data_IF_789759247844
#
_entry.id   IF_789759247844
#
_cell.length_a   1.000
_cell.length_b   1.000
_cell.length_c   1.000
_cell.angle_alpha   90.00
_cell.angle_beta   90.00
_cell.angle_gamma   90.00
#
_symmetry.space_group_name_H-M   'P 1'
#
loop_
_entity.id
_entity.type
_entity.pdbx_description
1 polymer ?
#
# COMPACT_ATOMS: atom_id res chain seq x y z
N UNK A 1 -10.93 -36.88 -22.72
CA UNK A 1 -11.59 -37.07 -21.58
C UNK A 1 -10.84 -36.17 -20.12
N UNK A 2 -11.68 -35.47 -20.27
CA UNK A 2 -11.39 -34.51 -18.62
C UNK A 2 -12.95 -34.95 -17.83
N UNK A 3 -12.85 -35.20 -17.33
CA UNK A 3 -14.06 -36.33 -16.23
C UNK A 3 -14.25 -34.74 -14.87
N UNK A 4 -15.66 -34.09 -15.32
CA UNK A 4 -16.51 -32.99 -14.72
C UNK A 4 -17.74 -34.17 -14.35
N UNK A 5 -17.70 -34.52 -13.35
CA UNK A 5 -19.12 -34.96 -12.50
C UNK A 5 -19.07 -34.97 -10.99
N UNK A 6 -19.82 -33.98 -10.25
CA UNK A 6 -20.80 -34.50 -9.29
C UNK A 6 -19.91 -34.98 -7.87
N UNK A 7 -19.54 -34.10 -7.05
CA UNK A 7 -19.05 -34.74 -5.32
C UNK A 7 -20.43 -33.56 -5.52
N UNK A 8 -21.65 -34.77 -4.59
CA UNK A 8 -22.48 -34.86 -3.50
C UNK A 8 -22.49 -34.23 -2.29
N UNK A 9 -22.79 -33.02 -1.94
CA UNK A 9 -22.83 -32.90 -0.60
C UNK A 9 -24.36 -33.36 0.42
N UNK A 10 -23.99 -34.62 0.48
CA UNK A 10 -25.05 -34.65 2.01
C UNK A 10 -24.75 -33.64 2.99
N UNK A 11 -25.96 -32.79 3.12
CA UNK A 11 -26.48 -31.93 4.66
C UNK A 11 -26.80 -32.87 5.35
N UNK A 12 -25.75 -33.17 6.43
CA UNK A 12 -26.32 -33.48 7.73
C UNK A 12 -26.84 -32.58 8.59
N UNK A 13 -28.13 -33.36 8.83
CA UNK A 13 -28.43 -32.60 9.80
C UNK A 13 -28.08 -32.50 11.77
N UNK A 14 -27.79 -31.25 11.74
CA UNK A 14 -26.69 -30.96 12.50
C UNK A 14 -28.41 -30.23 13.35
N UNK A 15 -28.95 -31.03 14.25
CA UNK A 15 -30.02 -30.18 15.08
C UNK A 15 -29.37 -28.92 15.61
N UNK A 16 -30.41 -27.86 14.92
CA UNK A 16 -29.80 -26.81 16.07
C UNK A 16 -30.63 -26.39 17.26
N UNK A 17 -29.96 -27.16 18.42
CA UNK A 17 -30.11 -27.04 19.71
C UNK A 17 -30.54 -24.89 19.88
N UNK A 18 -31.84 -24.98 19.25
CA UNK A 18 -32.30 -23.98 19.93
C UNK A 18 -31.82 -23.58 21.16
N UNK A 19 -30.98 -22.70 21.49
CA UNK A 19 -30.99 -22.35 22.97
C UNK A 19 -31.93 -21.29 23.24
N UNK A 20 -33.02 -21.61 24.20
CA UNK A 20 -33.72 -21.30 24.50
C UNK A 20 -33.81 -19.75 24.78
N UNK A 21 -33.88 -18.97 23.85
CA UNK A 21 -34.02 -17.26 24.16
C UNK A 21 -35.21 -16.78 25.03
N UNK A 22 -34.53 -16.42 26.45
CA UNK A 22 -35.84 -16.12 27.28
C UNK A 22 -36.11 -14.61 26.35
N UNK A 23 -37.34 -14.90 25.52
CA UNK A 23 -38.19 -14.33 24.81
C UNK A 23 -39.36 -13.50 26.40
N UNK A 24 -39.13 -12.69 26.91
CA UNK A 24 -40.37 -11.98 27.64
C UNK A 24 -41.38 -11.47 26.96
N UNK A 25 -41.82 -12.57 26.89
CA UNK A 25 -43.45 -12.19 26.06
C UNK A 25 -43.69 -10.69 26.73
N UNK A 26 -44.20 -9.63 25.37
CA UNK A 26 -45.04 -8.14 25.61
C UNK A 26 -45.49 -8.48 27.01
N UNK A 27 -45.59 -7.46 27.61
CA UNK A 27 -46.54 -7.18 29.17
C UNK A 27 -47.45 -6.95 28.60
N UNK A 28 -48.63 -8.05 28.56
CA UNK A 28 -50.16 -7.43 28.65
C UNK A 28 -50.23 -7.08 30.06
N UNK A 29 -50.85 -5.90 29.90
CA UNK A 29 -51.32 -4.81 30.73
C UNK A 29 -52.06 -5.89 31.45
N UNK A 30 -51.64 -6.16 33.15
CA UNK A 30 -52.38 -6.86 34.21
C UNK A 30 -54.03 -6.03 34.22
N UNK A 31 -54.46 -7.04 33.63
CA UNK A 31 -56.16 -6.68 34.01
C UNK A 31 -56.11 -7.04 35.39
N UNK A 32 -56.63 -5.78 36.17
CA UNK A 32 -56.79 -6.07 37.71
C UNK A 32 -57.46 -7.14 38.11
N UNK A 33 -56.90 -8.30 38.81
CA UNK A 33 -57.57 -9.53 39.03
C UNK A 33 -59.22 -8.94 40.17
N UNK A 34 -60.39 -8.71 40.35
CA UNK A 34 -61.63 -8.31 40.58
C UNK A 34 -61.16 -8.85 42.22
N UNK A 35 -60.49 -7.30 43.27
CA UNK A 35 -60.56 -7.32 44.29
C UNK A 35 -61.53 -8.47 45.05
N UNK A 36 -61.26 -9.51 45.18
CA UNK A 36 -62.30 -10.25 45.60
C UNK A 36 -61.47 -10.93 47.13
N UNK A 37 -60.90 -10.15 47.85
CA UNK A 37 -60.49 -10.55 49.32
C UNK A 37 -61.09 -10.36 50.27
N UNK A 38 -62.17 -11.06 50.39
CA UNK A 38 -63.42 -11.69 51.79
C UNK A 38 -62.51 -11.20 52.85
N UNK A 39 -63.39 -10.80 53.67
CA UNK A 39 -62.55 -11.33 55.26
C UNK A 39 -62.22 -12.77 55.76
N UNK A 40 -61.38 -12.92 55.85
CA UNK A 40 -60.36 -14.24 55.87
C UNK A 40 -60.71 -15.36 54.67
N UNK A 41 -60.67 -14.63 53.40
CA UNK A 41 -60.64 -15.91 51.82
C UNK A 41 -61.82 -16.16 51.64
N UNK A 42 -63.26 -15.72 52.28
CA UNK A 42 -63.96 -16.41 51.90
C UNK A 42 -64.68 -14.93 52.02
N UNK A 43 -65.76 -15.57 50.27
CA UNK A 43 -66.52 -14.35 49.41
C UNK A 43 -67.31 -13.51 49.97
N UNK A 44 -67.30 -13.73 51.46
CA UNK A 44 -68.59 -12.68 52.15
C UNK A 44 -67.85 -11.45 52.11
N UNK A 45 -68.59 -10.25 52.33
CA UNK A 45 -68.25 -8.82 51.75
C UNK A 45 -68.32 -8.96 53.49
N UNK A 46 -67.47 -7.68 53.89
CA UNK A 46 -67.15 -6.92 55.29
C UNK A 46 -68.54 -6.87 56.21
N UNK A 47 -69.23 -6.41 55.59
CA UNK A 47 -70.65 -5.97 55.61
C UNK A 47 -71.59 -7.03 56.21
N UNK A 48 -71.33 -7.99 55.53
CA UNK A 48 -72.33 -9.42 56.04
C UNK A 48 -71.78 -10.53 56.94
N UNK A 49 -70.01 -10.42 57.04
CA UNK A 49 -69.02 -10.99 57.47
C UNK A 49 -69.82 -11.00 59.08
N UNK A 50 -69.89 -9.57 59.26
CA UNK A 50 -69.76 -8.75 61.19
C UNK A 50 -70.99 -9.42 61.47
N UNK A 51 -72.24 -9.23 60.59
CA UNK A 51 -73.79 -9.81 61.62
C UNK A 51 -73.97 -11.69 61.78
N UNK A 52 -73.12 -12.02 60.23
CA UNK A 52 -73.26 -13.61 60.50
C UNK A 52 -72.35 -14.28 61.72
N UNK A 53 -70.99 -13.64 61.87
CA UNK A 53 -70.03 -13.72 62.96
C UNK A 53 -70.98 -13.89 64.57
N UNK A 54 -71.68 -12.72 64.45
CA UNK A 54 -72.72 -12.29 65.39
C UNK A 54 -73.75 -13.66 65.83
N UNK A 55 -74.22 -14.06 64.77
CA UNK A 55 -75.11 -14.93 64.80
C UNK A 55 -74.44 -16.12 64.92
N UNK A 56 -73.52 -16.33 64.39
CA UNK A 56 -73.08 -17.39 64.80
C UNK A 56 -72.46 -17.64 66.33
N UNK A 57 -71.33 -16.64 66.60
CA UNK A 57 -71.04 -16.59 67.65
C UNK A 57 -72.03 -16.72 69.33
N UNK A 58 -73.11 -16.36 69.20
CA UNK A 58 -74.15 -16.18 70.21
C UNK A 58 -74.54 -17.83 70.71
N UNK A 59 -74.82 -18.56 69.74
CA UNK A 59 -75.23 -19.74 70.16
C UNK A 59 -74.20 -21.44 70.51
N UNK A 60 -72.92 -20.49 69.64
CA UNK A 60 -71.94 -21.39 70.58
C UNK A 60 -70.99 -20.93 71.88
N UNK A 61 -71.34 -19.92 72.40
CA UNK A 61 -71.32 -19.08 73.98
C UNK A 61 -72.15 -19.74 74.70
N UNK A 62 -73.47 -19.92 74.20
CA UNK A 62 -74.62 -19.87 75.14
C UNK A 62 -74.77 -21.48 75.25
N UNK A 63 -74.60 -22.06 74.15
CA UNK A 63 -74.32 -23.76 74.55
C UNK A 63 -72.85 -24.24 75.04
N UNK A 64 -72.13 -23.58 75.67
CA UNK A 64 -70.29 -23.83 76.07
C UNK A 64 -69.58 -24.62 74.87
N UNK A 65 -70.05 -24.51 73.84
CA UNK A 65 -68.82 -25.52 72.86
C UNK A 65 -67.38 -25.08 73.39
N UNK A 66 -67.33 -23.74 73.46
CA UNK A 66 -66.28 -23.23 73.59
C UNK A 66 -65.80 -22.58 74.81
N UNK A 67 -65.80 -22.56 75.65
CA UNK A 67 -65.24 -22.59 77.27
C UNK A 67 -64.25 -21.11 77.41
N UNK A 68 -64.20 -20.14 77.68
CA UNK A 68 -64.17 -18.33 77.87
C UNK A 68 -62.66 -18.22 78.83
N UNK A 69 -61.66 -19.36 79.04
CA UNK A 69 -60.60 -19.34 79.76
C UNK A 69 -59.40 -18.33 79.40
N UNK A 70 -58.33 -18.28 79.98
CA UNK A 70 -56.94 -17.52 79.67
C UNK A 70 -56.51 -17.79 78.71
N UNK A 71 -56.56 -18.89 78.27
CA UNK A 71 -55.71 -19.44 76.74
C UNK A 71 -56.86 -18.60 75.47
N UNK A 72 -57.86 -18.48 75.90
CA UNK A 72 -59.15 -18.14 74.20
C UNK A 72 -58.83 -16.56 74.14
N UNK A 73 -58.14 -15.94 75.66
CA UNK A 73 -57.64 -14.25 75.46
C UNK A 73 -56.67 -14.54 74.86
N UNK A 74 -55.31 -15.41 74.69
CA UNK A 74 -53.97 -15.42 74.12
C UNK A 74 -54.88 -16.01 72.98
N UNK A 75 -55.50 -16.51 72.48
CA UNK A 75 -55.84 -17.01 71.31
C UNK A 75 -56.26 -15.50 70.62
N UNK A 76 -57.17 -14.72 71.12
CA UNK A 76 -57.97 -13.61 70.56
C UNK A 76 -56.63 -12.62 70.66
N UNK A 77 -55.65 -12.42 71.71
CA UNK A 77 -54.16 -11.75 71.04
C UNK A 77 -53.46 -12.22 70.06
N UNK A 78 -53.50 -13.71 69.66
CA UNK A 78 -52.64 -13.92 69.11
C UNK A 78 -52.85 -13.98 67.33
N UNK A 79 -54.56 -13.66 67.24
CA UNK A 79 -55.28 -13.53 66.03
C UNK A 79 -54.96 -12.09 65.60
N UNK A 80 -55.18 -11.05 66.73
CA UNK A 80 -55.28 -9.62 66.97
C UNK A 80 -53.70 -9.26 66.14
N UNK A 81 -52.54 -10.04 66.67
CA UNK A 81 -51.23 -9.44 66.29
C UNK A 81 -50.74 -10.30 64.54
N UNK A 82 -51.81 -11.74 64.89
CA UNK A 82 -51.66 -11.81 63.11
C UNK A 82 -52.04 -11.10 62.16
N UNK A 83 -53.51 -10.45 62.68
CA UNK A 83 -54.06 -9.69 61.71
C UNK A 83 -53.17 -8.10 61.32
N UNK A 84 -52.39 -7.69 62.39
CA UNK A 84 -52.10 -6.83 62.48
C UNK A 84 -50.60 -7.06 61.43
N UNK A 85 -49.74 -7.62 62.40
CA UNK A 85 -48.86 -8.41 61.11
C UNK A 85 -49.20 -8.43 59.49
N UNK A 86 -49.88 -9.00 59.10
CA UNK A 86 -50.17 -9.27 57.47
C UNK A 86 -50.89 -7.98 57.12
N UNK A 87 -51.41 -7.07 57.88
CA UNK A 87 -51.82 -5.39 57.26
C UNK A 87 -51.35 -4.63 56.99
N UNK A 88 -50.17 -4.70 58.46
CA UNK A 88 -48.89 -3.58 58.68
C UNK A 88 -47.47 -4.24 58.07
N UNK A 89 -47.28 -5.61 58.51
CA UNK A 89 -46.16 -5.67 57.77
C UNK A 89 -46.32 -6.33 56.21
N UNK A 90 -47.14 -6.83 55.85
CA UNK A 90 -47.91 -7.52 54.42
C UNK A 90 -46.85 -6.38 53.66
N UNK A 91 -47.55 -5.14 53.29
CA UNK A 91 -47.57 -3.95 52.63
C UNK A 91 -45.55 -3.45 52.76
N UNK A 92 -44.98 -3.90 54.08
CA UNK A 92 -43.69 -3.87 54.45
C UNK A 92 -42.89 -4.89 53.66
N UNK A 93 -43.26 -5.94 53.44
CA UNK A 93 -42.48 -7.34 53.07
C UNK A 93 -42.91 -7.06 51.40
N UNK A 94 -44.22 -6.57 50.78
CA UNK A 94 -44.72 -6.99 49.37
C UNK A 94 -43.23 -5.55 49.13
N UNK A 95 -43.70 -4.19 49.88
CA UNK A 95 -42.61 -3.69 48.54
C UNK A 95 -40.89 -3.69 48.85
N UNK A 96 -41.04 -4.41 49.98
CA UNK A 96 -39.37 -5.02 49.80
C UNK A 96 -39.18 -6.00 49.06
N UNK A 97 -39.88 -6.67 48.19
CA UNK A 97 -39.89 -7.37 47.19
C UNK A 97 -40.05 -7.29 45.88
N UNK A 98 -40.75 -5.83 45.80
CA UNK A 98 -41.05 -5.06 44.68
C UNK A 98 -40.08 -4.86 44.44
N UNK A 99 -39.44 -3.60 45.21
CA UNK A 99 -37.68 -2.97 45.08
C UNK A 99 -36.83 -4.10 45.38
N UNK A 100 -36.74 -5.01 45.36
CA UNK A 100 -35.78 -6.17 44.65
C UNK A 100 -35.88 -6.53 43.60
N UNK A 101 -37.47 -6.78 43.41
CA UNK A 101 -37.93 -7.08 41.91
C UNK A 101 -37.06 -6.37 40.95
N UNK A 102 -37.21 -4.81 41.02
CA UNK A 102 -37.32 -3.41 40.60
C UNK A 102 -35.42 -3.73 39.81
N UNK A 103 -34.44 -3.96 41.03
CA UNK A 103 -33.33 -3.70 41.17
C UNK A 103 -32.70 -4.56 40.34
N UNK A 104 -33.53 -5.81 40.42
CA UNK A 104 -33.02 -7.48 39.39
C UNK A 104 -33.20 -7.01 37.98
N UNK A 105 -34.29 -6.40 37.69
CA UNK A 105 -34.70 -6.50 36.56
C UNK A 105 -33.70 -4.93 35.62
N UNK A 106 -33.28 -4.27 36.57
CA UNK A 106 -32.94 -2.59 36.09
C UNK A 106 -31.27 -3.28 36.32
N UNK A 107 -30.66 -4.25 36.81
CA UNK A 107 -29.76 -4.72 36.81
C UNK A 107 -29.32 -5.70 35.44
N UNK A 108 -30.64 -7.07 35.37
CA UNK A 108 -30.43 -7.72 34.31
C UNK A 108 -30.60 -6.93 32.33
N UNK A 109 -31.53 -5.90 32.79
CA UNK A 109 -31.08 -4.94 31.56
C UNK A 109 -29.75 -4.10 31.84
N UNK A 110 -28.66 -3.89 32.12
CA UNK A 110 -27.94 -2.99 32.33
C UNK A 110 -26.72 -4.10 31.96
N UNK A 111 -27.12 -5.54 32.43
CA UNK A 111 -25.81 -6.30 31.73
C UNK A 111 -26.44 -6.96 30.02
N UNK A 112 -27.35 -7.05 29.95
CA UNK A 112 -27.64 -7.18 28.11
C UNK A 112 -27.60 -5.85 27.72
N UNK A 113 -27.59 -4.43 28.35
CA UNK A 113 -26.82 -3.45 27.32
C UNK A 113 -25.65 -3.42 27.21
N UNK A 114 -24.72 -4.12 28.28
CA UNK A 114 -23.45 -4.25 28.41
C UNK A 114 -22.99 -5.11 27.05
N UNK A 115 -23.63 -6.50 27.18
CA UNK A 115 -23.75 -7.54 26.29
C UNK A 115 -23.85 -7.22 24.94
N UNK A 116 -25.01 -5.97 24.59
CA UNK A 116 -25.24 -5.55 22.83
C UNK A 116 -24.21 -4.59 22.58
N UNK A 117 -23.68 -3.97 23.24
CA UNK A 117 -22.52 -2.62 23.03
C UNK A 117 -20.77 -3.92 23.04
N UNK A 118 -20.38 -4.83 24.13
CA UNK A 118 -19.65 -5.67 23.25
C UNK A 118 -19.89 -6.23 22.17
N UNK A 119 -21.13 -6.66 21.65
CA UNK A 119 -21.06 -7.37 20.59
C UNK A 119 -21.29 -6.87 19.76
N UNK A 120 -21.78 -5.23 19.80
CA UNK A 120 -21.39 -4.29 18.66
C UNK A 120 -20.17 -4.08 18.14
N UNK A 121 -19.26 -3.59 19.36
CA UNK A 121 -17.97 -3.54 19.27
C UNK A 121 -17.20 -4.57 18.31
N UNK A 122 -17.49 -5.81 19.08
CA UNK A 122 -17.07 -6.92 17.76
C UNK A 122 -17.48 -6.88 16.53
N UNK A 123 -18.76 -6.53 16.01
CA UNK A 123 -18.59 -6.76 14.50
C UNK A 123 -18.43 -5.25 14.04
N UNK A 124 -18.02 -4.53 14.57
CA UNK A 124 -16.76 -3.04 13.83
C UNK A 124 -15.96 -3.29 14.37
N UNK A 125 -15.48 -3.86 15.10
CA UNK A 125 -14.19 -4.60 14.76
C UNK A 125 -13.82 -5.41 13.64
N UNK A 126 -14.77 -6.55 13.00
CA UNK A 126 -15.11 -7.12 12.12
C UNK A 126 -15.23 -6.58 10.69
N UNK A 127 -15.93 -5.23 10.60
CA UNK A 127 -16.23 -4.75 9.88
C UNK A 127 -14.68 -3.78 9.28
N UNK A 128 -13.96 -3.46 10.44
CA UNK A 128 -12.47 -2.86 9.61
C UNK A 128 -11.40 -4.04 9.34
N UNK A 129 -11.89 -5.09 10.04
CA UNK A 129 -11.06 -6.15 9.40
C UNK A 129 -11.47 -6.72 8.10
N UNK A 130 -12.40 -6.34 7.35
CA UNK A 130 -13.17 -6.39 6.41
C UNK A 130 -12.91 -5.33 5.20
N UNK A 131 -13.13 -4.49 5.62
CA UNK A 131 -11.87 -2.79 4.88
C UNK A 131 -10.39 -2.99 4.69
N UNK A 132 -10.24 -3.69 5.53
CA UNK A 132 -7.95 -3.89 5.70
C UNK A 132 -7.86 -5.44 4.42
N UNK A 133 -9.22 -6.03 4.49
CA UNK A 133 -8.90 -7.26 3.32
C UNK A 133 -8.86 -6.82 1.53
N UNK A 134 -9.50 -5.51 2.01
CA UNK A 134 -10.13 -4.82 0.06
C UNK A 134 -8.70 -3.91 0.16
N UNK A 135 -8.25 -3.40 1.05
CA UNK A 135 -7.59 -2.65 0.60
C UNK A 135 -6.32 -3.30 0.65
N UNK A 136 -6.14 -4.78 1.05
CA UNK A 136 -4.88 -5.54 0.55
C UNK A 136 -5.09 -6.07 -0.61
N UNK A 137 -6.48 -6.51 -1.11
CA UNK A 137 -6.62 -6.83 -2.66
C UNK A 137 -6.32 -5.66 -3.48
N UNK A 138 -7.09 -4.10 -3.19
CA UNK A 138 -6.22 -3.41 -3.99
C UNK A 138 -4.69 -2.93 -3.77
N UNK A 139 -4.45 -3.07 -2.91
CA UNK A 139 -2.66 -3.40 -3.15
C UNK A 139 -1.92 -3.86 -3.93
N UNK A 140 -2.37 -5.35 -4.29
CA UNK A 140 -1.80 -6.48 -4.80
C UNK A 140 -1.88 -6.13 -6.32
N UNK A 141 -3.09 -5.54 -6.47
CA UNK A 141 -3.52 -4.80 -7.94
C UNK A 141 -2.92 -3.82 -8.27
N UNK A 142 -2.60 -3.02 -7.67
CA UNK A 142 -1.50 -2.07 -7.43
C UNK A 142 0.28 -2.42 -7.69
N UNK A 143 0.02 -3.36 -7.29
CA UNK A 143 1.89 -3.81 -7.44
C UNK A 143 1.73 -4.67 -8.27
N UNK A 144 0.93 -5.06 -9.12
CA UNK A 144 0.52 -6.42 -10.48
C UNK A 144 0.64 -5.06 -11.64
N UNK A 145 0.17 -3.89 -11.38
CA UNK A 145 0.12 -2.93 -12.09
C UNK A 145 2.08 -2.14 -12.15
N UNK A 146 2.35 -1.96 -11.01
CA UNK A 146 3.72 -1.73 -10.98
C UNK A 146 4.58 -2.12 -12.07
N UNK A 147 4.48 -3.75 -11.48
CA UNK A 147 5.17 -4.99 -12.20
C UNK A 147 4.93 -4.79 -13.91
N UNK A 148 3.85 -4.65 -14.35
CA UNK A 148 3.72 -4.39 -15.00
C UNK A 148 4.53 -2.69 -16.41
N UNK A 149 4.15 -1.77 -15.37
CA UNK A 149 4.84 -1.00 -16.28
C UNK A 149 6.43 -0.88 -15.76
N UNK A 150 6.79 -1.40 -14.79
CA UNK A 150 8.20 -1.24 -14.41
C UNK A 150 9.25 -2.73 -15.56
N UNK A 151 8.30 -3.55 -15.71
CA UNK A 151 8.37 -4.73 -17.07
C UNK A 151 8.24 -4.18 -18.79
N UNK A 152 7.97 -2.94 -18.64
CA UNK A 152 7.55 -2.23 -19.87
C UNK A 152 8.41 -1.37 -19.61
N UNK A 153 9.31 -0.61 -18.93
CA UNK A 153 10.18 0.07 -19.06
C UNK A 153 12.01 0.05 -19.02
N UNK A 154 11.83 -0.90 -18.26
CA UNK A 154 12.85 -1.99 -17.92
C UNK A 154 14.21 -2.06 -19.27
N UNK A 155 13.32 -2.07 -20.69
CA UNK A 155 13.84 -2.40 -21.69
C UNK A 155 14.70 -1.33 -22.56
N UNK A 156 13.38 -0.26 -22.36
CA UNK A 156 13.87 1.19 -22.83
C UNK A 156 14.85 1.69 -22.13
N UNK A 157 15.08 1.53 -20.84
CA UNK A 157 16.17 2.34 -20.07
C UNK A 157 17.67 1.11 -21.07
N UNK A 158 17.64 0.07 -21.24
CA UNK A 158 18.37 -0.34 -21.25
C UNK A 158 19.03 -0.07 -22.66
N UNK A 159 17.88 0.45 -23.93
CA UNK A 159 18.26 0.82 -25.03
C UNK A 159 18.67 2.03 -25.12
N UNK A 160 18.45 3.00 -24.32
CA UNK A 160 19.10 4.64 -23.85
C UNK A 160 20.10 4.02 -23.59
N UNK A 161 20.68 3.40 -22.35
CA UNK A 161 21.96 3.62 -21.92
C UNK A 161 22.90 2.69 -22.99
N UNK A 162 22.46 1.69 -23.54
CA UNK A 162 23.34 1.83 -24.83
C UNK A 162 23.60 2.47 -26.21
N UNK A 163 22.48 3.19 -25.95
CA UNK A 163 22.58 4.10 -27.16
C UNK A 163 23.30 5.19 -26.68
N UNK A 164 23.50 5.98 -25.67
CA UNK A 164 24.63 6.75 -25.22
C UNK A 164 25.75 6.69 -24.89
N UNK A 165 25.84 5.22 -24.75
CA UNK A 165 27.13 4.77 -25.14
C UNK A 165 28.10 4.94 -26.46
N UNK A 166 26.99 4.14 -27.24
CA UNK A 166 27.18 4.54 -29.22
C UNK A 166 27.66 6.00 -29.32
N UNK A 167 27.04 6.81 -28.94
CA UNK A 167 26.86 8.24 -29.05
C UNK A 167 28.21 8.58 -28.34
N UNK A 168 28.82 8.44 -27.11
CA UNK A 168 29.93 8.71 -26.70
C UNK A 168 31.01 8.05 -27.24
N UNK A 169 31.12 7.02 -28.09
CA UNK A 169 31.69 6.28 -28.97
C UNK A 169 32.20 7.02 -29.63
N UNK A 170 31.20 7.37 -30.64
CA UNK A 170 31.05 7.67 -31.91
C UNK A 170 31.61 9.48 -32.08
N UNK A 171 31.74 10.03 -31.06
CA UNK A 171 32.01 11.45 -30.33
C UNK A 171 33.24 10.98 -30.42
N UNK A 172 33.89 10.13 -29.42
CA UNK A 172 35.76 9.79 -29.39
C UNK A 172 36.06 9.59 -30.66
N UNK A 173 35.57 8.97 -31.86
CA UNK A 173 35.90 8.59 -32.92
C UNK A 173 36.26 9.55 -33.76
N UNK A 174 34.83 10.60 -33.76
CA UNK A 174 35.01 12.19 -35.17
C UNK A 174 36.20 12.88 -34.06
N UNK A 175 36.55 12.91 -32.77
CA UNK A 175 37.40 13.87 -32.24
C UNK A 175 39.04 13.38 -32.94
N UNK A 176 38.88 12.00 -32.58
CA UNK A 176 40.09 10.61 -32.90
C UNK A 176 40.61 11.09 -34.55
N UNK A 177 39.82 11.75 -35.54
CA UNK A 177 39.95 11.72 -36.92
C UNK A 177 39.72 12.95 -37.35
N UNK A 178 39.03 13.76 -36.49
CA UNK A 178 39.74 15.65 -36.40
C UNK A 178 41.07 15.23 -36.26
N UNK A 179 41.96 15.30 -34.93
CA UNK A 179 43.30 15.58 -34.52
C UNK A 179 44.13 14.48 -35.72
N UNK A 180 43.64 13.23 -36.01
CA UNK A 180 44.32 12.35 -36.68
C UNK A 180 44.37 13.48 -38.63
N UNK A 181 43.44 13.79 -38.66
CA UNK A 181 43.51 14.63 -39.96
C UNK A 181 44.06 16.14 -40.11
N UNK A 182 44.24 16.82 -38.82
CA UNK A 182 44.84 18.28 -38.45
C UNK A 182 46.39 17.85 -38.23
N UNK A 183 46.86 16.50 -37.58
CA UNK A 183 48.60 15.66 -37.50
C UNK A 183 48.58 15.49 -39.04
N UNK A 184 48.33 14.69 -39.90
CA UNK A 184 48.22 14.84 -41.28
C UNK A 184 49.01 16.07 -41.78
N UNK A 185 48.11 17.02 -41.89
CA UNK A 185 48.22 18.41 -42.35
C UNK A 185 49.30 18.95 -42.32
N UNK A 186 49.50 18.98 -40.71
CA UNK A 186 50.62 19.35 -39.81
C UNK A 186 52.14 18.55 -40.18
N UNK A 187 51.99 17.32 -40.61
CA UNK A 187 53.31 16.59 -41.18
C UNK A 187 53.29 17.00 -42.30
N UNK A 188 52.52 16.75 -42.88
CA UNK A 188 52.79 17.10 -45.09
C UNK A 188 53.26 18.36 -44.92
N UNK A 189 52.50 19.40 -44.25
CA UNK A 189 53.12 21.03 -44.65
C UNK A 189 54.79 20.89 -44.02
N UNK A 190 55.52 20.11 -42.70
CA UNK A 190 56.35 20.14 -42.39
C UNK A 190 57.59 19.77 -43.44
N UNK A 191 57.07 18.36 -43.87
CA UNK A 191 57.63 17.57 -45.05
C UNK A 191 57.63 18.24 -46.09
N UNK A 192 56.87 18.97 -46.76
CA UNK A 192 56.99 20.01 -47.59
C UNK A 192 57.75 20.67 -47.59
N UNK A 193 57.78 21.36 -46.38
CA UNK A 193 58.65 22.91 -46.30
C UNK A 193 59.90 22.27 -46.23
N UNK A 194 60.15 20.72 -46.14
CA UNK A 194 61.88 20.32 -45.93
C UNK A 194 62.34 20.51 -47.12
N UNK A 195 61.30 19.31 -47.83
CA UNK A 195 61.73 19.45 -49.09
C UNK A 195 61.98 20.21 -50.36
N UNK A 196 61.09 21.57 -49.89
CA UNK A 196 61.02 22.32 -50.78
C UNK A 196 62.76 23.40 -50.19
N UNK A 197 63.22 23.33 -48.70
CA UNK A 197 64.24 23.47 -48.56
C UNK A 197 65.15 22.96 -48.89
N UNK A 198 65.29 21.67 -49.45
CA UNK A 198 66.32 20.75 -49.62
C UNK A 198 66.48 21.24 -51.25
N UNK A 199 65.56 21.12 -52.12
CA UNK A 199 65.34 21.66 -53.57
C UNK A 199 66.00 22.47 -53.79
N UNK A 200 65.29 24.05 -52.88
CA UNK A 200 66.12 25.43 -52.89
C UNK A 200 67.57 25.12 -52.71
N UNK A 201 67.94 24.79 -52.14
CA UNK A 201 69.50 24.82 -51.22
C UNK A 201 70.60 23.89 -52.65
N UNK A 202 69.82 22.88 -53.23
CA UNK A 202 70.73 22.25 -54.38
C UNK A 202 70.35 22.89 -55.48
N UNK A 203 69.53 23.69 -55.95
CA UNK A 203 69.73 24.66 -56.98
C UNK A 203 70.09 25.58 -56.84
N UNK A 204 71.36 25.97 -58.10
CA UNK A 204 72.11 27.40 -57.62
C UNK A 204 71.08 28.32 -58.44
N UNK A 205 70.19 28.27 -59.10
CA UNK A 205 69.80 29.43 -60.09
C UNK A 205 68.27 29.71 -59.60
N UNK A 206 67.54 28.74 -59.00
CA UNK A 206 66.82 28.97 -57.55
C UNK A 206 67.19 30.26 -56.50
N UNK A 207 68.49 29.52 -56.11
CA UNK A 207 69.02 30.69 -54.97
C UNK A 207 69.25 32.06 -55.36
N UNK A 208 70.42 32.27 -56.54
CA UNK A 208 70.16 33.33 -57.27
C UNK A 208 69.25 34.41 -58.00
N UNK A 209 67.79 33.39 -58.33
CA UNK A 209 66.71 34.27 -58.65
C UNK A 209 65.98 34.09 -57.74
N UNK A 210 65.92 34.07 -56.37
CA UNK A 210 65.07 34.38 -55.20
C UNK A 210 66.37 35.77 -54.16
N UNK A 211 67.07 35.61 -54.43
CA UNK A 211 68.02 37.06 -54.10
C UNK A 211 67.61 38.05 -54.77
N UNK A 212 67.71 38.07 -56.23
CA UNK A 212 67.39 39.46 -57.09
C UNK A 212 66.09 39.33 -56.86
N UNK A 213 65.05 38.56 -56.57
CA UNK A 213 63.71 38.83 -56.11
C UNK A 213 63.61 39.86 -54.64
N UNK A 214 64.30 39.21 -53.66
CA UNK A 214 64.40 39.58 -52.44
C UNK A 214 65.26 41.12 -52.64
N UNK A 215 65.78 42.23 -53.24
CA UNK A 215 66.35 42.92 -53.55
C UNK A 215 65.53 43.89 -54.14
N UNK A 216 64.64 43.42 -54.92
CA UNK A 216 63.47 43.94 -55.59
C UNK A 216 62.70 44.48 -55.02
N UNK A 217 62.03 43.39 -54.17
CA UNK A 217 61.02 43.88 -52.84
C UNK A 217 61.24 44.64 -51.91
N UNK A 218 62.62 44.32 -51.31
CA UNK A 218 62.92 45.44 -50.73
C UNK A 218 63.41 47.29 -51.14
N UNK A 219 63.72 47.19 -52.33
CA UNK A 219 63.51 48.69 -52.97
C UNK A 219 62.13 49.20 -53.19
N UNK A 220 61.13 48.75 -52.93
CA UNK A 220 59.86 48.83 -53.14
C UNK A 220 59.31 49.15 -54.22
N UNK A 221 59.93 48.17 -54.93
CA UNK A 221 59.11 47.74 -56.29
C UNK A 221 58.01 46.33 -56.49
N UNK A 222 57.02 46.56 -57.26
CA UNK A 222 56.10 45.57 -57.21
C UNK A 222 56.77 44.22 -57.94
N UNK A 223 57.66 43.21 -56.88
CA UNK A 223 58.49 42.86 -57.32
C UNK A 223 58.01 41.22 -57.94
N UNK A 224 57.10 40.68 -58.41
CA UNK A 224 55.86 40.45 -59.28
C UNK A 224 55.58 38.61 -58.61
N UNK A 225 55.54 37.44 -59.19
CA UNK A 225 55.28 36.19 -58.22
C UNK A 225 56.75 35.86 -57.44
N UNK A 226 56.18 34.93 -56.58
CA UNK A 226 57.61 34.89 -56.05
C UNK A 226 58.15 33.41 -56.55
N UNK A 227 59.29 33.30 -56.63
CA UNK A 227 59.81 32.16 -57.35
C UNK A 227 60.05 30.52 -57.02
N UNK A 228 59.82 30.76 -55.91
CA UNK A 228 59.95 29.91 -54.65
C UNK A 228 58.12 29.14 -54.75
N UNK A 229 57.32 29.83 -55.01
CA UNK A 229 56.11 29.34 -54.62
C UNK A 229 55.10 28.55 -55.88
N UNK A 230 55.65 28.29 -57.12
CA UNK A 230 55.23 27.38 -58.49
C UNK A 230 56.06 25.82 -57.35
N UNK A 231 57.60 26.18 -57.40
CA UNK A 231 58.56 25.00 -56.98
C UNK A 231 57.48 24.03 -55.32
N UNK A 232 57.00 24.97 -54.57
CA UNK A 232 56.40 24.57 -53.43
C UNK A 232 54.98 24.10 -53.66
N UNK A 233 54.31 24.39 -54.76
CA UNK A 233 52.92 23.77 -55.11
C UNK A 233 53.48 22.49 -56.29
N UNK A 234 54.26 22.08 -56.59
CA UNK A 234 55.07 20.99 -57.56
C UNK A 234 55.42 20.04 -56.37
N UNK A 235 56.01 20.35 -55.20
CA UNK A 235 56.48 19.48 -54.44
C UNK A 235 55.21 19.03 -53.71
N UNK A 236 54.68 19.79 -52.77
CA UNK A 236 53.11 19.82 -52.47
C UNK A 236 52.04 18.46 -53.10
N UNK A 237 52.12 19.21 -54.34
CA UNK A 237 51.44 18.23 -55.16
C UNK A 237 51.79 16.95 -55.30
N UNK A 238 53.62 16.32 -55.74
CA UNK A 238 53.93 15.29 -55.49
C UNK A 238 54.33 14.30 -54.32
N UNK A 239 53.93 15.18 -53.27
CA UNK A 239 53.87 14.67 -51.88
C UNK A 239 52.53 14.06 -51.75
N UNK A 240 51.47 14.65 -51.83
CA UNK A 240 50.15 14.77 -51.71
C UNK A 240 49.82 13.09 -52.75
N UNK A 241 50.41 13.26 -53.91
CA UNK A 241 49.98 11.97 -54.73
C UNK A 241 50.97 10.92 -54.62
N UNK A 242 51.98 11.15 -53.75
CA UNK A 242 52.76 9.60 -53.03
C UNK A 242 51.95 9.58 -51.73
N UNK A 243 51.53 10.00 -50.88
CA UNK A 243 50.41 9.74 -49.80
C UNK A 243 49.13 9.03 -50.24
N UNK A 244 48.32 9.81 -51.38
CA UNK A 244 46.86 9.43 -52.09
C UNK A 244 47.02 7.99 -52.23
N UNK A 245 49.20 7.71 -52.98
CA UNK A 245 49.33 6.20 -53.27
C UNK A 245 49.19 4.88 -52.03
N UNK A 246 49.60 5.61 -50.91
CA UNK A 246 50.25 4.40 -50.18
C UNK A 246 48.46 4.35 -48.92
N UNK A 247 47.69 5.41 -49.07
CA UNK A 247 46.46 5.32 -48.55
C UNK A 247 45.40 4.43 -49.48
N UNK A 248 45.58 4.42 -50.68
CA UNK A 248 45.12 3.27 -51.64
C UNK A 248 45.75 1.65 -51.47
N UNK A 249 46.78 2.10 -51.06
CA UNK A 249 47.42 0.27 -51.02
C UNK A 249 46.85 -0.27 -49.50
N UNK A 250 46.01 0.55 -48.50
CA UNK A 250 45.79 0.20 -47.41
C UNK A 250 44.37 0.10 -47.19
N UNK A 251 43.74 0.18 -48.36
CA UNK A 251 42.33 -0.02 -48.48
C UNK A 251 42.22 -1.45 -48.17
N UNK A 252 41.35 -1.70 -47.09
CA UNK A 252 40.59 -3.31 -46.90
C UNK A 252 41.39 -3.66 -45.44
N UNK A 253 42.52 -3.12 -45.23
CA UNK A 253 42.88 -2.74 -43.54
C UNK A 253 41.91 -2.40 -42.80
N UNK A 254 40.87 -3.10 -41.79
CA UNK A 254 40.21 -2.39 -40.94
C UNK A 254 41.67 -1.79 -39.82
N UNK A 255 41.28 -0.61 -40.28
CA UNK A 255 42.25 0.07 -38.92
C UNK A 255 41.83 -0.56 -37.90
N UNK A 256 42.29 -1.59 -37.46
CA UNK A 256 42.19 -2.29 -36.01
C UNK A 256 42.81 -1.33 -35.15
N UNK A 257 41.73 -0.05 -34.82
CA UNK A 257 42.68 0.61 -33.66
C UNK A 257 41.80 -0.32 -32.57
N UNK A 258 42.74 -1.03 -32.32
CA UNK A 258 42.47 -2.49 -31.27
C UNK A 258 41.63 -1.64 -29.94
N UNK A 259 42.44 -0.53 -30.07
CA UNK A 259 41.77 0.42 -29.02
C UNK A 259 40.41 0.88 -28.53
N UNK A 260 39.64 1.03 -30.07
CA UNK A 260 38.34 1.21 -30.36
C UNK A 260 37.31 0.50 -30.20
N UNK A 261 38.21 -1.02 -30.46
CA UNK A 261 37.54 -2.27 -30.11
C UNK A 261 37.77 -2.82 -29.01
N UNK A 262 38.65 -2.08 -27.81
CA UNK A 262 38.69 -2.30 -26.66
C UNK A 262 37.84 -1.81 -26.05
N UNK A 263 37.72 -0.20 -26.49
CA UNK A 263 36.71 0.65 -25.73
C UNK A 263 35.36 0.50 -25.98
N UNK A 264 35.00 -0.46 -26.88
CA UNK A 264 33.49 -0.97 -27.28
C UNK A 264 33.37 -1.77 -26.62
N UNK A 265 34.16 -2.91 -26.58
CA UNK A 265 33.97 -4.17 -25.62
C UNK A 265 34.08 -3.65 -23.94
N UNK A 266 35.17 -3.16 -23.37
CA UNK A 266 34.92 -2.71 -22.47
C UNK A 266 33.86 -1.65 -22.08
N UNK A 267 33.40 -0.30 -22.89
CA UNK A 267 32.20 -0.04 -22.38
C UNK A 267 30.85 -1.01 -22.40
N UNK A 268 30.64 -1.84 -22.94
CA UNK A 268 29.11 -2.82 -23.56
C UNK A 268 29.56 -3.62 -22.19
N UNK A 269 31.04 -4.45 -22.04
CA UNK A 269 31.19 -5.21 -20.84
C UNK A 269 30.91 -4.46 -19.47
N UNK A 270 31.55 -3.54 -19.15
CA UNK A 270 31.34 -2.22 -18.01
C UNK A 270 30.05 -2.20 -17.93
N UNK A 271 29.14 -1.72 -18.92
CA UNK A 271 27.82 -1.44 -18.59
C UNK A 271 26.64 -3.16 -18.27
N UNK A 272 27.17 -4.26 -19.19
CA UNK A 272 26.88 -5.30 -18.82
C UNK A 272 26.51 -5.75 -16.96
N UNK A 273 28.22 -5.57 -16.25
CA UNK A 273 28.62 -6.26 -15.49
C UNK A 273 27.78 -5.15 -14.50
N UNK A 274 27.28 -3.86 -14.22
CA UNK A 274 26.75 -2.94 -13.75
C UNK A 274 25.36 -3.67 -13.52
N UNK A 275 25.15 -4.01 -14.80
CA UNK A 275 23.22 -4.48 -15.14
C UNK A 275 22.71 -6.28 -14.23
N UNK A 276 23.96 -6.81 -14.41
CA UNK A 276 24.08 -8.17 -13.09
C UNK A 276 24.16 -7.94 -11.44
N UNK A 277 24.24 -6.71 -11.30
CA UNK A 277 24.41 -6.73 -9.97
C UNK A 277 25.91 -7.33 -9.43
N UNK A 278 26.67 -7.74 -9.73
CA UNK A 278 27.75 -7.89 -9.78
C UNK A 278 29.23 -6.90 -9.42
N UNK A 279 28.92 -5.91 -8.46
CA UNK A 279 29.67 -5.03 -7.87
C UNK A 279 29.50 -4.64 -6.81
#
# INVERSE_FOLDING_TARGET
MLALNRISRTRGAIAQVASSFHTTAPVKSEEKAPEGGGFLGTSLSPLYAIPAGIFAGIPIIQNQWLILDAETQLVGCFAAFTITAYTQGGDAIAKMMDDKAQVVIDEHNAAEDLSIAAVESVIEGHKKRLAVLKDIEIMETVSDEYIKKAEAVAPNVQVHAVNAAIEKALQDILNREIIAREKVSQSLAKDTVVAVRDAFNGDAKAVANSEAYAIKALMGGDAGAHPIDQSFLSVLKSTADAAAKEEKANKGKIIEDAEANEILSKTIGGVAAKMTGTA
#
